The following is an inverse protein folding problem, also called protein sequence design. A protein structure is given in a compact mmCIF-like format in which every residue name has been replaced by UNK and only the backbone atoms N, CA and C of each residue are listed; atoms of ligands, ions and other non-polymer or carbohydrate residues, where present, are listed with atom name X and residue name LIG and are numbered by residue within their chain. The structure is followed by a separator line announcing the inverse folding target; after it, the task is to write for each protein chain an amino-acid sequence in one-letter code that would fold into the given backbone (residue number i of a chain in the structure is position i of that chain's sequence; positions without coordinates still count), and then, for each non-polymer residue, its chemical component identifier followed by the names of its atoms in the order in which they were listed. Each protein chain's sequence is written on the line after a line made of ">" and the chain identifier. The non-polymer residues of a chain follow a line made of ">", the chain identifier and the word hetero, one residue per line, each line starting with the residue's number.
data_IF_749104305734
#
_entry.id   IF_749104305734
#
_cell.length_a   1.000
_cell.length_b   1.000
_cell.length_c   1.000
_cell.angle_alpha   90.00
_cell.angle_beta   90.00
_cell.angle_gamma   90.00
#
_symmetry.space_group_name_H-M   'P 1'
#
loop_
_entity.id
_entity.type
_entity.pdbx_description
1 polymer ?
#
# COMPACT_ATOMS: atom_id res chain seq x y z
N UNK A 1 -24.86 -33.11 -11.88
CA UNK A 1 -25.21 -32.46 -10.41
C UNK A 1 -23.40 -32.14 -10.51
N UNK A 2 -23.18 -30.76 -10.55
CA UNK A 2 -22.26 -29.63 -10.41
C UNK A 2 -21.69 -29.51 -9.12
N UNK A 3 -20.86 -29.96 -8.29
CA UNK A 3 -20.00 -30.68 -7.15
C UNK A 3 -18.76 -29.50 -7.37
N UNK A 4 -18.92 -28.39 -7.42
CA UNK A 4 -18.24 -27.15 -7.51
C UNK A 4 -17.59 -26.94 -5.92
N UNK A 5 -16.51 -27.46 -5.37
CA UNK A 5 -16.25 -27.77 -4.12
C UNK A 5 -16.22 -26.22 -3.75
N UNK A 6 -16.54 -26.16 -2.24
CA UNK A 6 -16.42 -24.85 -1.60
C UNK A 6 -15.22 -23.64 -1.59
N UNK A 7 -14.26 -24.60 -2.16
CA UNK A 7 -13.04 -23.90 -2.65
C UNK A 7 -12.35 -22.80 -3.82
N UNK A 8 -13.60 -23.52 -4.35
CA UNK A 8 -13.89 -22.76 -6.08
C UNK A 8 -15.02 -21.51 -6.10
N UNK A 9 -15.87 -21.11 -5.28
CA UNK A 9 -16.77 -20.45 -4.72
C UNK A 9 -15.56 -18.86 -4.83
N UNK A 10 -16.37 -17.97 -5.35
CA UNK A 10 -16.08 -16.57 -5.46
C UNK A 10 -15.96 -16.24 -4.16
N UNK A 11 -14.95 -15.39 -3.52
CA UNK A 11 -15.06 -14.74 -2.15
C UNK A 11 -15.09 -13.55 -2.01
N UNK A 12 -16.28 -13.27 -1.60
CA UNK A 12 -16.02 -11.84 -0.70
C UNK A 12 -15.09 -10.97 -0.47
N UNK A 13 -14.34 -10.20 -0.43
CA UNK A 13 -13.21 -9.75 -0.18
C UNK A 13 -13.06 -7.94 0.30
N UNK A 14 -12.35 -7.57 1.44
CA UNK A 14 -12.30 -5.63 0.97
C UNK A 14 -10.87 -5.21 0.43
N UNK A 15 -10.22 -6.31 0.50
CA UNK A 15 -9.49 -5.41 -0.25
C UNK A 15 -8.07 -6.55 -1.24
N UNK A 16 -8.47 -6.12 -2.52
CA UNK A 16 -7.03 -6.98 -3.18
C UNK A 16 -5.84 -5.96 -3.51
N UNK A 17 -4.77 -6.80 -3.90
CA UNK A 17 -3.64 -6.09 -4.66
C UNK A 17 -3.81 -5.98 -6.19
N UNK A 18 -3.25 -4.99 -6.69
CA UNK A 18 -3.63 -4.58 -7.77
C UNK A 18 -2.32 -5.18 -8.75
N UNK A 19 -2.00 -6.04 -8.52
CA UNK A 19 -0.83 -7.14 -8.79
C UNK A 19 -1.80 -7.74 -10.21
N UNK A 20 -2.79 -8.18 -10.22
CA UNK A 20 -3.73 -9.02 -10.29
C UNK A 20 -5.41 -8.88 -10.58
N UNK A 21 -5.81 -7.87 -10.95
CA UNK A 21 -7.60 -7.28 -11.20
C UNK A 21 -8.25 -6.97 -12.68
N UNK A 22 -9.57 -7.54 -12.29
CA UNK A 22 -10.15 -6.95 -13.33
C UNK A 22 -11.47 -5.72 -13.06
N UNK A 23 -11.25 -4.65 -13.76
CA UNK A 23 -12.21 -3.87 -13.46
C UNK A 23 -13.30 -3.41 -14.86
N UNK A 24 -14.46 -3.24 -13.88
CA UNK A 24 -15.39 -3.12 -15.26
C UNK A 24 -15.74 -1.53 -15.54
N UNK A 25 -15.83 -1.22 -16.97
CA UNK A 25 -15.68 0.17 -17.34
C UNK A 25 -16.22 1.16 -16.33
N UNK A 26 -17.69 0.69 -16.27
CA UNK A 26 -19.10 1.43 -15.32
C UNK A 26 -18.01 1.66 -14.13
N UNK A 27 -17.71 0.52 -13.29
CA UNK A 27 -16.85 0.89 -12.03
C UNK A 27 -15.66 2.22 -12.39
N UNK A 28 -14.61 2.12 -13.31
CA UNK A 28 -13.87 3.64 -13.78
C UNK A 28 -14.66 4.62 -13.92
N UNK A 29 -15.68 4.72 -14.57
CA UNK A 29 -16.13 5.61 -14.90
C UNK A 29 -17.00 6.79 -13.52
N UNK A 30 -17.39 5.57 -12.67
CA UNK A 30 -17.68 6.06 -10.82
C UNK A 30 -16.84 6.73 -10.14
N UNK A 31 -15.81 5.70 -10.11
CA UNK A 31 -14.98 5.88 -8.81
C UNK A 31 -13.31 6.56 -9.82
N UNK A 32 -13.22 6.56 -10.88
CA UNK A 32 -12.33 7.41 -11.20
C UNK A 32 -11.10 6.14 -11.30
N UNK A 33 -9.68 6.77 -11.87
CA UNK A 33 -8.83 6.13 -11.74
C UNK A 33 -7.84 6.04 -10.62
N UNK A 34 -7.03 5.58 -10.37
CA UNK A 34 -5.91 5.64 -9.34
C UNK A 34 -5.72 6.61 -9.26
N UNK A 35 -5.46 7.33 -7.85
CA UNK A 35 -4.75 8.33 -7.55
C UNK A 35 -3.14 8.76 -7.68
N UNK A 36 -2.70 9.39 -8.64
CA UNK A 36 -1.74 9.66 -9.06
C UNK A 36 -0.06 9.79 -8.17
N UNK A 37 -1.05 10.75 -6.90
CA UNK A 37 -0.27 11.06 -5.84
C UNK A 37 0.06 10.26 -5.07
N UNK A 38 -0.06 8.57 -5.21
CA UNK A 38 0.21 7.08 -4.86
C UNK A 38 1.22 6.92 -6.07
N UNK A 39 2.90 7.03 -5.52
CA UNK A 39 3.64 6.39 -7.11
C UNK A 39 3.96 4.83 -6.23
N UNK A 40 3.97 4.32 -5.12
CA UNK A 40 3.57 2.97 -5.10
C UNK A 40 3.31 2.37 -3.98
N UNK A 41 2.60 1.51 -3.25
CA UNK A 41 2.51 1.45 -2.30
C UNK A 41 0.81 1.99 -1.75
N UNK A 42 0.03 1.34 -1.16
CA UNK A 42 -1.24 2.19 -0.93
C UNK A 42 -2.82 2.61 -1.75
N UNK A 43 -1.75 2.73 -2.88
CA UNK A 43 -2.49 2.83 -3.98
C UNK A 43 -4.06 2.10 -4.26
N UNK A 44 -3.54 0.89 -3.99
CA UNK A 44 -4.56 -0.45 -4.27
C UNK A 44 -5.32 -0.10 -3.01
N UNK A 45 -4.91 -0.32 -1.67
CA UNK A 45 -6.12 0.47 -0.37
C UNK A 45 -6.85 1.31 -0.81
N UNK A 46 -6.37 2.54 -1.02
CA UNK A 46 -6.61 3.69 -1.46
C UNK A 46 -7.77 3.20 -2.45
N UNK A 47 -7.92 2.69 -3.50
CA UNK A 47 -8.79 2.22 -4.72
C UNK A 47 -9.90 1.27 -3.91
N UNK A 48 -9.64 0.24 -3.31
CA UNK A 48 -10.29 -0.49 -2.91
C UNK A 48 -11.82 -0.12 -1.77
N UNK A 49 -10.73 0.95 -0.62
CA UNK A 49 -12.08 1.76 -0.35
C UNK A 49 -12.63 2.69 -0.67
N UNK A 50 -11.82 3.92 -1.90
CA UNK A 50 -12.77 4.09 -2.63
C UNK A 50 -13.91 3.66 -3.47
N UNK A 51 -13.65 2.30 -4.21
CA UNK A 51 -14.79 1.11 -4.70
C UNK A 51 -15.75 0.93 -3.64
N UNK A 52 -15.78 0.63 -2.54
CA UNK A 52 -16.47 0.07 -1.52
C UNK A 52 -17.07 1.10 -1.09
N UNK A 53 -17.02 2.45 -0.98
CA UNK A 53 -17.90 3.45 -0.64
C UNK A 53 -18.57 4.17 -2.14
N UNK A 54 -18.27 3.79 -2.94
CA UNK A 54 -19.11 3.44 -4.00
C UNK A 54 -20.36 3.09 -4.21
N UNK A 55 -19.95 1.52 -3.27
CA UNK A 55 -20.87 0.46 -3.62
C UNK A 55 -20.80 -0.68 -3.98
N UNK A 56 -19.38 -0.59 -4.44
CA UNK A 56 -18.86 -2.00 -5.19
C UNK A 56 -18.28 -2.94 -4.38
N UNK A 57 -19.22 -4.37 -4.64
CA UNK A 57 -17.87 -5.14 -4.67
C UNK A 57 -16.66 -6.29 -5.01
N UNK A 58 -16.04 -6.21 -4.03
CA UNK A 58 -14.94 -7.03 -4.52
C UNK A 58 -15.13 -7.85 -4.02
N UNK A 59 -14.45 -8.73 -5.27
CA UNK A 59 -14.81 -10.84 -5.29
C UNK A 59 -13.35 -11.40 -6.15
N UNK A 60 -12.61 -12.26 -4.86
CA UNK A 60 -11.36 -13.01 -5.54
C UNK A 60 -12.26 -14.49 -6.02
N UNK A 61 -11.94 -15.03 -6.88
CA UNK A 61 -12.07 -16.33 -8.15
C UNK A 61 -11.03 -16.95 -7.62
N UNK A 62 -11.43 -17.98 -7.22
CA UNK A 62 -10.13 -18.93 -6.83
C UNK A 62 -9.52 -19.38 -7.96
N UNK A 63 -10.46 -19.74 -9.00
CA UNK A 63 -9.92 -21.00 -9.69
C UNK A 63 -9.12 -19.54 -11.03
N UNK A 64 -8.98 -17.96 -10.82
CA UNK A 64 -7.76 -17.36 -11.71
C UNK A 64 -7.06 -16.99 -11.13
N UNK A 65 -5.81 -17.68 -11.62
CA UNK A 65 -4.58 -17.84 -10.84
C UNK A 65 -3.44 -16.99 -11.32
N UNK A 66 -2.76 -16.25 -11.16
CA UNK A 66 -1.79 -15.64 -11.72
C UNK A 66 -0.06 -15.40 -10.83
N UNK A 67 0.38 -15.82 -11.50
CA UNK A 67 1.98 -15.61 -10.47
C UNK A 67 3.15 -14.25 -10.60
N UNK A 68 3.06 -13.83 -9.62
CA UNK A 68 3.72 -12.53 -9.49
C UNK A 68 4.68 -12.56 -8.43
N UNK A 69 5.98 -11.99 -8.98
CA UNK A 69 6.92 -11.88 -8.28
C UNK A 69 6.87 -10.61 -7.33
N UNK A 70 7.29 -11.10 -6.40
CA UNK A 70 6.84 -10.12 -4.92
C UNK A 70 8.27 -8.87 -4.95
N UNK A 71 7.91 -7.66 -4.62
CA UNK A 71 8.62 -7.21 -4.57
C UNK A 71 10.34 -6.78 -4.82
N UNK A 72 9.89 -7.07 -6.66
CA UNK A 72 11.14 -6.72 -6.94
C UNK A 72 11.07 -5.42 -7.77
N UNK A 73 10.27 -4.76 -7.77
CA UNK A 73 10.03 -3.00 -7.97
C UNK A 73 10.76 -2.22 -7.09
N UNK A 74 11.38 -2.76 -5.93
CA UNK A 74 11.78 -2.31 -5.07
C UNK A 74 13.03 -2.70 -4.43
N UNK A 75 13.36 -3.48 -5.10
CA UNK A 75 14.92 -4.69 -4.70
C UNK A 75 14.30 -5.36 -3.26
N UNK A 76 13.86 -5.77 -3.14
CA UNK A 76 13.16 -6.91 -1.56
C UNK A 76 12.77 -6.38 -0.50
N UNK A 77 12.65 -6.62 0.46
CA UNK A 77 12.20 -6.56 1.69
C UNK A 77 13.44 -5.62 2.47
N UNK A 78 12.75 -4.62 3.42
CA UNK A 78 14.16 -3.69 4.01
C UNK A 78 14.83 -2.96 3.43
N UNK A 79 14.32 -3.06 2.15
CA UNK A 79 15.66 -1.98 1.12
C UNK A 79 15.23 -0.43 1.55
N UNK A 80 15.71 0.38 1.28
CA UNK A 80 15.64 2.27 1.52
C UNK A 80 14.57 2.73 0.72
N UNK A 81 14.50 1.81 -0.82
CA UNK A 81 13.66 2.47 -1.72
C UNK A 81 12.10 1.44 -1.21
N UNK A 82 11.96 0.62 -0.79
CA UNK A 82 10.89 -0.03 -0.17
C UNK A 82 9.98 0.94 0.98
N UNK A 83 11.27 1.03 2.00
CA UNK A 83 10.46 1.81 3.55
C UNK A 83 10.44 2.87 2.79
N UNK A 84 11.18 3.65 2.03
CA UNK A 84 10.86 5.10 1.86
C UNK A 84 9.47 5.45 1.38
N UNK A 85 8.88 4.31 0.06
CA UNK A 85 7.75 4.49 -0.54
C UNK A 85 7.03 3.65 0.22
N UNK A 86 6.93 3.10 0.98
CA UNK A 86 5.60 2.62 1.96
C UNK A 86 5.45 3.60 3.14
N UNK A 87 6.82 4.14 3.60
CA UNK A 87 6.73 5.12 4.63
C UNK A 87 5.75 6.57 3.94
N UNK A 88 6.17 6.90 2.78
CA UNK A 88 5.54 8.17 2.41
C UNK A 88 4.36 8.37 1.95
N UNK A 89 3.65 6.89 1.08
CA UNK A 89 2.44 6.47 1.22
C UNK A 89 1.54 5.90 1.85
N UNK A 90 1.90 5.54 2.80
CA UNK A 90 1.22 4.97 4.54
C UNK A 90 0.54 6.64 4.95
N UNK A 91 1.73 7.51 5.10
CA UNK A 91 1.65 9.11 5.45
C UNK A 91 0.22 9.54 4.96
N UNK A 92 0.47 9.44 3.63
CA UNK A 92 -1.08 10.24 2.68
C UNK A 92 -2.01 9.67 3.05
N UNK A 93 -2.24 8.22 3.06
CA UNK A 93 -3.32 7.47 2.87
C UNK A 93 -4.04 7.43 4.30
N UNK A 94 -3.11 7.45 5.39
CA UNK A 94 -4.02 7.66 6.99
C UNK A 94 -4.21 9.00 7.24
N UNK A 95 -3.93 9.92 6.17
CA UNK A 95 -3.97 11.73 6.17
C UNK A 95 -5.61 11.96 5.64
N UNK A 96 -5.45 11.20 4.34
CA UNK A 96 -6.88 11.23 3.36
C UNK A 96 -8.13 10.02 3.74
N UNK A 97 -7.43 8.97 5.12
CA UNK A 97 -8.73 8.15 5.21
C UNK A 97 -9.11 7.87 7.00
N UNK A 98 -7.64 8.10 7.67
CA UNK A 98 -7.55 9.27 9.62
C UNK A 98 -8.25 9.98 9.72
N UNK A 99 -10.00 10.47 9.79
CA UNK A 99 -10.16 11.82 10.22
C UNK A 99 -11.50 11.37 11.32
N UNK A 100 -11.54 12.81 12.30
CA UNK A 100 -11.63 12.70 13.50
C UNK A 100 -11.43 12.00 14.42
N UNK A 101 -12.81 10.92 14.71
CA UNK A 101 -12.29 9.89 16.15
C UNK A 101 -11.11 8.97 15.72
N UNK A 102 -11.35 8.61 14.58
CA UNK A 102 -10.47 7.38 14.11
C UNK A 102 -9.20 7.56 14.37
N UNK A 103 -8.64 9.11 14.54
CA UNK A 103 -7.10 9.20 14.52
C UNK A 103 -6.85 9.40 15.98
N UNK A 104 -7.60 8.98 16.91
CA UNK A 104 -7.27 8.54 18.47
C UNK A 104 -6.64 7.10 18.05
N UNK A 105 -7.33 5.70 17.36
CA UNK A 105 -6.99 4.49 17.68
C UNK A 105 -5.82 4.70 16.06
N UNK A 106 -5.81 5.55 15.09
CA UNK A 106 -4.58 5.06 14.22
C UNK A 106 -3.11 5.92 14.64
N UNK A 107 -3.00 6.99 15.39
CA UNK A 107 -2.06 7.50 15.94
C UNK A 107 -0.67 6.64 16.52
N UNK A 108 -1.86 6.18 17.75
CA UNK A 108 -1.19 5.28 18.56
C UNK A 108 -0.34 3.52 18.12
N UNK A 109 -1.40 3.79 16.84
CA UNK A 109 -1.02 2.23 16.46
C UNK A 109 0.38 2.60 15.22
N UNK A 110 0.16 3.76 14.88
CA UNK A 110 1.31 4.03 14.22
C UNK A 110 2.30 4.37 14.63
N UNK A 111 2.49 5.17 15.84
CA UNK A 111 3.82 5.20 16.54
C UNK A 111 4.15 3.97 17.24
N UNK A 112 3.74 3.03 17.36
CA UNK A 112 4.26 1.85 17.51
C UNK A 112 4.43 0.53 16.52
N UNK A 113 3.77 1.29 15.17
CA UNK A 113 4.57 0.21 14.35
C UNK A 113 5.67 1.11 13.84
N UNK A 114 6.17 2.39 13.82
CA UNK A 114 7.27 3.56 13.65
C UNK A 114 8.47 2.79 14.58
N UNK A 115 7.98 2.80 15.94
CA UNK A 115 8.65 2.08 17.21
C UNK A 115 9.39 0.24 16.84
N UNK A 116 8.66 -0.14 16.88
CA UNK A 116 8.82 -1.74 16.08
C UNK A 116 9.71 -1.65 15.05
N UNK A 117 9.65 -1.02 13.93
CA UNK A 117 10.62 -0.96 12.62
C UNK A 117 11.66 -0.16 12.71
N UNK A 118 11.55 0.62 13.88
CA UNK A 118 12.93 1.49 14.33
C UNK A 118 13.43 0.08 14.81
N UNK A 119 13.50 -0.05 15.99
CA UNK A 119 14.01 -1.25 16.70
C UNK A 119 14.41 -2.55 15.91
N UNK A 120 13.51 -3.17 14.46
CA UNK A 120 13.93 -4.31 13.79
C UNK A 120 15.10 -3.28 12.99
N UNK A 121 14.63 -2.19 12.33
CA UNK A 121 16.08 -1.88 11.44
C UNK A 121 16.91 -1.59 12.47
N UNK A 122 17.28 -0.87 12.90
CA UNK A 122 18.41 -0.46 14.05
C UNK A 122 19.06 -1.86 14.56
N UNK A 123 18.28 -3.17 15.06
CA UNK A 123 18.89 -4.17 15.62
C UNK A 123 19.77 -4.98 13.99
N UNK A 124 19.54 -4.33 13.28
CA UNK A 124 19.49 -5.43 11.50
C UNK A 124 20.70 -4.34 11.15
N UNK A 125 21.47 -2.83 11.69
CA UNK A 125 21.89 -2.44 11.46
C UNK A 125 21.86 -1.84 10.03
N UNK A 126 21.05 -1.73 9.44
CA UNK A 126 20.42 -1.14 7.94
C UNK A 126 20.14 0.48 8.01
N UNK A 127 20.95 0.90 8.23
CA UNK A 127 20.91 2.49 8.92
C UNK A 127 19.95 3.36 7.68
N UNK A 128 20.15 3.17 6.76
CA UNK A 128 20.03 3.89 5.32
C UNK A 128 18.84 3.48 5.00
N UNK A 129 17.76 2.38 5.27
CA UNK A 129 16.59 2.08 5.36
C UNK A 129 15.89 2.66 6.18
N UNK A 130 16.37 2.63 7.85
CA UNK A 130 15.77 3.57 8.75
C UNK A 130 15.65 5.04 8.46
N UNK A 131 16.83 5.71 7.90
CA UNK A 131 16.82 7.05 7.48
C UNK A 131 15.92 7.29 6.24
N UNK A 132 15.49 6.53 5.30
CA UNK A 132 14.75 6.43 4.46
C UNK A 132 13.02 6.71 4.38
N UNK A 133 13.10 5.41 5.76
CA UNK A 133 11.66 5.26 6.46
C UNK A 133 11.34 6.80 6.89
N UNK A 134 12.20 7.34 8.13
CA UNK A 134 11.83 8.16 8.87
C UNK A 134 11.86 9.48 7.75
N UNK A 135 12.74 9.76 7.32
CA UNK A 135 11.98 10.80 5.74
C UNK A 135 11.25 10.45 5.05
N UNK A 136 10.46 9.28 4.52
CA UNK A 136 9.57 9.37 3.93
C UNK A 136 7.96 9.37 4.62
N UNK A 137 7.99 8.98 5.85
CA UNK A 137 7.37 9.11 6.71
C UNK A 137 7.32 10.82 6.69
N UNK A 138 8.11 11.62 7.28
CA UNK A 138 7.83 12.87 7.09
C UNK A 138 7.57 14.04 6.11
N UNK A 139 7.82 12.97 4.91
CA UNK A 139 7.38 13.75 3.48
C UNK A 139 5.98 13.40 3.44
N UNK A 140 5.19 12.13 3.54
CA UNK A 140 4.08 11.72 3.37
C UNK A 140 2.82 12.33 3.99
N UNK A 141 3.60 12.70 5.92
CA UNK A 141 2.64 13.67 6.45
C UNK A 141 2.70 14.99 6.34
N UNK A 142 3.71 15.62 5.70
CA UNK A 142 3.99 17.13 5.54
C UNK A 142 3.17 17.62 3.88
N UNK A 143 3.63 16.98 3.20
CA UNK A 143 3.46 17.61 2.44
C UNK A 143 1.90 16.77 1.20
N UNK A 144 1.79 15.56 2.36
CA UNK A 144 0.67 14.85 1.43
C UNK A 144 0.71 13.83 0.12
N UNK A 145 1.74 14.50 0.06
CA UNK A 145 2.23 13.90 -1.85
C UNK A 145 2.79 12.70 -1.69
N UNK A 146 2.80 11.41 -2.35
CA UNK A 146 3.54 10.25 -2.16
C UNK A 146 4.06 10.36 -3.52
N UNK A 147 3.94 10.72 -4.68
CA UNK A 147 4.11 10.79 -5.62
C UNK A 147 6.01 11.60 -6.25
N UNK A 148 6.03 11.94 -4.77
CA UNK A 148 7.78 12.93 -5.20
C UNK A 148 8.68 11.50 -5.02
N UNK A 149 9.76 11.88 -5.92
CA UNK A 149 10.31 10.00 -6.36
C UNK A 149 11.31 10.22 -5.18
N UNK A 150 11.76 9.18 -4.92
CA UNK A 150 12.57 8.71 -3.68
C UNK A 150 14.43 9.71 -3.91
N UNK A 151 14.25 10.36 -3.03
CA UNK A 151 15.91 11.15 -3.22
C UNK A 151 17.41 10.20 -3.86
N UNK A 152 18.29 10.47 -4.21
CA UNK A 152 19.68 10.03 -4.89
C UNK A 152 20.05 8.84 -3.92
N UNK A 153 20.29 9.18 -2.35
CA UNK A 153 20.51 8.55 -1.61
C UNK A 153 19.95 7.34 -1.32
N UNK A 154 18.34 7.40 -1.61
CA UNK A 154 17.42 6.35 -1.39
C UNK A 154 17.73 5.46 -2.45
N UNK A 155 17.79 5.79 -3.60
CA UNK A 155 18.05 4.64 -4.95
C UNK A 155 19.26 4.62 -5.06
N UNK A 156 19.01 3.00 -4.36
CA UNK A 156 20.69 2.33 -4.65
C UNK A 156 21.13 2.57 -6.04
N UNK A 157 22.21 2.91 -6.39
CA UNK A 157 22.50 2.84 -8.03
C UNK A 157 22.37 1.59 -7.93
N UNK A 158 21.44 0.87 -9.08
CA UNK A 158 21.23 -0.03 -9.90
C UNK A 158 22.04 -0.05 -11.03
N UNK A 159 23.27 -0.90 -11.17
CA UNK A 159 23.62 -1.36 -11.96
C UNK A 159 23.04 -1.63 -13.97
#
# INVERSE_FOLDING_TARGET
>A
MDTQTDEERPRIIEFAPFCAVLLSRQLLETVGLLDEQFFLYYEDLDYCQRMRQAGYTLAMIPTAKVWHKVSVSTGGWHTPMERFLMAQSSGRYFRRHGQGWRMFFILPYRLASALRLTVVLSYKSEWRSLRAYWYGLWLGWRTGQANTPAPRWVRTQTQ
#
